data_IF_470968270574
#
_entry.id   IF_470968270574
#
_cell.length_a   1.000
_cell.length_b   1.000
_cell.length_c   1.000
_cell.angle_alpha   90.00
_cell.angle_beta   90.00
_cell.angle_gamma   90.00
#
_symmetry.space_group_name_H-M   'P 1'
#
loop_
_entity.id
_entity.type
_entity.pdbx_description
1 polymer ?
#
# COMPACT_ATOMS: atom_id res chain seq x y z
N UNK A 1 1.45 -21.14 6.00
CA UNK A 1 1.37 -20.04 7.17
C UNK A 1 -0.22 -19.71 7.09
N UNK A 2 -0.45 -19.37 8.49
CA UNK A 2 -2.43 -18.66 8.39
C UNK A 2 -2.75 -17.62 7.65
N UNK A 3 -3.96 -17.13 7.81
CA UNK A 3 -4.14 -15.84 6.80
C UNK A 3 -4.22 -14.78 7.56
N UNK A 4 -4.17 -14.84 8.97
CA UNK A 4 -4.05 -13.86 9.68
C UNK A 4 -2.70 -13.13 9.63
N UNK A 5 -1.98 -13.94 9.89
CA UNK A 5 -0.24 -14.09 9.43
C UNK A 5 0.03 -13.22 8.24
N UNK A 6 -0.14 -14.16 6.96
CA UNK A 6 -0.08 -13.72 5.72
C UNK A 6 -0.76 -12.15 5.61
N UNK A 7 -1.87 -11.73 6.43
CA UNK A 7 -2.43 -10.68 6.22
C UNK A 7 -1.87 -9.45 6.94
N UNK A 8 -1.40 -9.75 7.79
CA UNK A 8 -0.54 -8.76 8.32
C UNK A 8 0.42 -8.72 7.99
N UNK A 9 1.66 -9.53 7.47
CA UNK A 9 2.56 -9.71 6.46
C UNK A 9 2.70 -8.54 5.53
N UNK A 10 1.74 -8.85 5.14
CA UNK A 10 1.76 -8.39 3.58
C UNK A 10 1.29 -6.52 3.63
N UNK A 11 1.31 -5.96 4.63
CA UNK A 11 1.36 -4.56 4.98
C UNK A 11 2.55 -4.53 5.68
N UNK A 12 3.40 -5.00 6.48
CA UNK A 12 4.44 -4.96 7.00
C UNK A 12 5.50 -4.31 6.48
N UNK A 13 5.99 -3.96 5.81
CA UNK A 13 7.20 -3.57 5.07
C UNK A 13 6.52 -2.70 3.80
N UNK A 14 5.37 -2.26 3.87
CA UNK A 14 4.68 -1.46 2.81
C UNK A 14 4.09 -1.75 1.50
N UNK A 15 4.84 -1.71 0.29
CA UNK A 15 4.63 -2.52 -1.02
C UNK A 15 5.24 -3.87 -0.87
N UNK A 16 6.74 -3.65 -0.34
CA UNK A 16 8.00 -4.58 -0.51
C UNK A 16 7.31 -5.99 0.03
N UNK A 17 6.29 -5.67 1.55
CA UNK A 17 6.13 -7.13 1.62
C UNK A 17 4.73 -7.35 1.24
N UNK A 18 4.39 -6.87 0.38
CA UNK A 18 3.27 -6.62 -0.39
C UNK A 18 3.19 -7.34 -1.96
N UNK A 19 4.64 -7.12 -2.50
CA UNK A 19 5.00 -7.98 -3.49
C UNK A 19 5.72 -9.10 -3.35
N UNK A 20 6.31 -9.37 -2.14
CA UNK A 20 7.05 -11.03 -1.44
C UNK A 20 5.93 -11.58 -1.07
N UNK A 21 4.40 -11.16 -0.91
CA UNK A 21 3.66 -12.21 -0.19
C UNK A 21 2.36 -12.48 -1.21
N UNK A 22 2.70 -11.71 -2.53
CA UNK A 22 1.93 -12.34 -3.84
C UNK A 22 2.41 -13.58 -4.19
N UNK A 23 3.22 -14.21 -4.04
CA UNK A 23 4.17 -14.98 -4.29
C UNK A 23 3.85 -16.02 -3.15
N UNK A 24 4.74 -15.31 -1.89
CA UNK A 24 4.47 -16.52 -0.71
C UNK A 24 2.92 -16.67 -0.24
N UNK A 25 2.52 -15.95 0.05
CA UNK A 25 0.87 -16.14 0.15
C UNK A 25 -0.09 -16.81 -0.54
N UNK A 26 0.66 -16.92 -1.65
CA UNK A 26 -0.41 -17.01 -3.28
C UNK A 26 -1.74 -18.44 -3.51
N UNK A 27 -1.58 -19.37 -2.28
CA UNK A 27 -2.80 -19.79 -2.06
C UNK A 27 -4.04 -19.28 -1.36
N UNK A 28 -3.52 -18.55 -0.45
CA UNK A 28 -4.58 -17.90 0.58
C UNK A 28 -5.28 -16.70 -0.55
N UNK A 29 -6.39 -16.33 -0.81
CA UNK A 29 -6.88 -15.78 -1.74
C UNK A 29 -6.96 -14.20 -1.12
N UNK A 30 -7.18 -14.48 0.28
CA UNK A 30 -7.57 -13.15 1.19
C UNK A 30 -6.15 -12.48 1.59
N UNK A 31 -5.02 -13.51 1.76
CA UNK A 31 -3.42 -12.99 2.04
C UNK A 31 -2.77 -12.40 0.28
N UNK A 32 -3.13 -13.01 -0.75
CA UNK A 32 -3.14 -12.53 -2.31
C UNK A 32 -3.68 -11.03 -2.37
N UNK A 33 -4.79 -11.19 -2.38
CA UNK A 33 -5.89 -9.40 -2.24
C UNK A 33 -5.16 -8.47 -1.28
N UNK A 34 -4.18 -8.76 0.30
CA UNK A 34 -3.86 -8.04 0.77
C UNK A 34 -2.57 -7.70 0.27
N UNK A 35 -1.85 -8.08 -0.27
CA UNK A 35 -0.65 -8.78 -0.55
C UNK A 35 -0.46 -7.49 -1.99
N UNK A 36 -1.64 -7.49 -2.77
CA UNK A 36 -2.01 -6.95 -4.07
C UNK A 36 -2.37 -5.22 -3.84
N UNK A 37 -3.15 -5.41 -2.66
CA UNK A 37 -3.72 -3.94 -1.98
C UNK A 37 -2.43 -3.75 -1.36
N UNK A 38 -1.91 -3.88 -0.86
CA UNK A 38 -0.01 -3.39 -0.27
C UNK A 38 0.65 -2.45 -0.76
N UNK A 39 0.41 -3.36 -2.22
CA UNK A 39 1.67 -3.50 -3.42
C UNK A 39 1.38 -2.12 -4.40
N UNK A 40 -0.11 -1.98 -4.72
CA UNK A 40 -0.75 -1.19 -5.51
C UNK A 40 -0.65 0.19 -4.65
N UNK A 41 -1.58 0.40 -3.58
CA UNK A 41 -1.72 1.94 -2.67
C UNK A 41 -0.30 2.17 -2.10
N UNK A 42 0.52 1.51 -1.50
CA UNK A 42 1.98 2.09 -1.38
C UNK A 42 2.65 2.08 -2.30
N UNK A 43 2.87 1.39 -3.05
CA UNK A 43 3.33 1.47 -4.28
C UNK A 43 3.36 3.12 -5.24
N UNK A 44 2.22 3.16 -5.51
CA UNK A 44 1.48 4.43 -5.97
C UNK A 44 1.96 5.61 -5.19
N UNK A 45 1.91 5.72 -4.05
CA UNK A 45 2.51 6.60 -2.95
C UNK A 45 4.12 6.95 -2.43
N UNK A 46 5.03 5.66 -3.24
CA UNK A 46 6.29 5.73 -3.12
C UNK A 46 6.79 6.54 -4.26
N UNK A 47 5.97 6.07 -5.56
CA UNK A 47 6.07 6.54 -6.87
C UNK A 47 5.68 8.19 -6.55
N UNK A 48 4.67 8.42 -6.02
CA UNK A 48 4.29 9.77 -6.39
C UNK A 48 5.50 10.52 -5.54
N UNK A 49 5.70 10.37 -4.37
CA UNK A 49 6.48 10.86 -3.91
C UNK A 49 8.07 11.14 -4.33
N UNK A 50 8.36 10.06 -4.85
CA UNK A 50 9.87 10.18 -5.42
C UNK A 50 9.48 11.37 -6.57
N UNK A 51 8.46 11.17 -7.56
CA UNK A 51 8.43 12.28 -8.74
C UNK A 51 8.60 13.57 -8.28
N UNK A 52 7.63 14.01 -7.18
CA UNK A 52 7.72 15.17 -6.08
C UNK A 52 9.06 15.57 -5.85
N UNK A 53 9.78 14.68 -5.07
CA UNK A 53 10.73 15.03 -5.27
C UNK A 53 11.85 15.14 -6.05
N UNK A 54 11.60 14.59 -6.93
CA UNK A 54 12.69 15.12 -8.31
C UNK A 54 12.32 16.47 -9.01
N UNK A 55 11.08 16.94 -9.14
CA UNK A 55 10.38 18.07 -9.53
C UNK A 55 11.07 19.01 -8.60
N UNK A 56 10.89 18.91 -7.52
CA UNK A 56 11.27 19.81 -6.41
C UNK A 56 12.76 20.39 -6.81
N UNK A 57 13.44 19.30 -6.82
CA UNK A 57 15.31 19.79 -7.32
C UNK A 57 15.55 20.35 -8.43
N UNK A 58 14.52 20.37 -9.12
CA UNK A 58 14.67 21.21 -10.50
C UNK A 58 14.10 22.76 -10.56
N UNK A 59 13.68 22.99 -9.12
CA UNK A 59 12.36 24.38 -9.21
C UNK A 59 12.99 25.35 -8.00
N UNK A 60 12.46 26.45 -7.77
CA UNK A 60 13.66 27.80 -6.93
C UNK A 60 12.74 26.87 -5.45
N UNK A 61 13.69 27.53 -4.88
CA UNK A 61 13.18 27.60 -3.56
C UNK A 61 11.65 27.65 -3.10
N UNK A 62 10.41 28.50 -3.46
CA UNK A 62 9.68 28.81 -2.45
C UNK A 62 8.66 27.25 -2.78
N UNK A 63 8.60 26.97 -4.38
CA UNK A 63 8.15 25.88 -5.14
C UNK A 63 8.61 24.63 -4.44
N UNK A 64 9.83 24.42 -4.32
CA UNK A 64 10.62 23.53 -3.68
C UNK A 64 9.86 22.95 -1.82
N UNK A 65 9.72 24.12 -1.41
CA UNK A 65 9.25 24.38 -0.19
C UNK A 65 7.67 23.11 0.23
N UNK A 66 6.77 24.12 -1.15
CA UNK A 66 5.40 23.73 -1.51
C UNK A 66 5.39 21.90 -1.64
N UNK A 67 6.07 21.55 -2.60
CA UNK A 67 6.19 20.74 -3.25
C UNK A 67 6.60 19.60 -1.73
N UNK A 68 7.52 19.85 -1.45
CA UNK A 68 8.03 18.91 0.34
C UNK A 68 6.97 18.91 1.10
N UNK A 69 6.00 19.95 1.40
CA UNK A 69 5.08 19.87 2.11
C UNK A 69 3.54 18.82 1.69
N UNK A 70 3.31 19.03 0.42
CA UNK A 70 2.45 18.34 -0.09
C UNK A 70 3.01 16.45 -0.14
N UNK A 71 4.55 16.34 -0.63
CA UNK A 71 4.78 14.90 -0.07
C UNK A 71 4.96 14.93 0.88
N UNK A 72 5.38 15.30 2.48
CA UNK A 72 4.93 15.09 3.87
C UNK A 72 3.60 14.70 4.05
N UNK A 73 2.37 15.49 2.96
CA UNK A 73 0.97 15.22 3.55
C UNK A 73 0.29 14.00 2.92
N UNK A 74 1.47 13.52 1.86
CA UNK A 74 0.57 12.63 0.94
C UNK A 74 1.42 11.07 2.12
N UNK A 75 3.03 11.61 2.45
CA UNK A 75 3.31 10.51 3.47
C UNK A 75 2.68 9.90 4.69
N UNK A 76 2.41 11.24 5.21
CA UNK A 76 1.45 11.35 6.51
C UNK A 76 0.01 10.36 6.38
N UNK A 77 -0.10 10.36 5.05
CA UNK A 77 -1.88 10.03 5.11
C UNK A 77 -1.41 8.43 4.57
N UNK A 78 -0.95 8.11 3.93
CA UNK A 78 -0.09 6.84 3.47
C UNK A 78 -0.08 6.25 5.03
N UNK A 79 0.96 6.77 6.33
CA UNK A 79 1.06 6.18 7.26
C UNK A 79 -0.36 5.91 8.03
N UNK A 80 -1.03 6.61 8.19
CA UNK A 80 -2.33 6.77 8.93
C UNK A 80 -3.31 4.95 7.94
N UNK A 81 -2.87 5.20 6.86
CA UNK A 81 -3.84 4.05 6.03
C UNK A 81 -2.68 2.85 6.57
N UNK A 82 -1.47 2.18 6.60
CA UNK A 82 -0.82 1.82 7.02
C UNK A 82 -1.51 0.81 8.23
N UNK A 83 -1.43 2.24 9.52
CA UNK A 83 -1.46 1.75 10.68
C UNK A 83 -3.14 1.11 10.96
N UNK A 84 -3.75 1.46 9.86
CA UNK A 84 -5.27 1.29 9.99
C UNK A 84 -5.26 -0.42 8.90
N UNK A 85 -4.38 -0.65 8.08
CA UNK A 85 -4.28 -1.99 7.72
C UNK A 85 -3.86 -2.86 8.51
N UNK A 86 -2.76 -2.57 9.18
CA UNK A 86 -2.02 -3.89 10.01
C UNK A 86 -3.47 -3.86 11.19
N UNK A 87 -3.66 -2.79 11.78
CA UNK A 87 -4.77 -3.11 12.43
C UNK A 87 -6.35 -3.94 12.07
N UNK A 88 -6.20 -3.76 10.89
CA UNK A 88 -7.84 -4.43 10.52
C UNK A 88 -7.56 -5.56 9.90
N UNK A 89 -6.23 -5.65 9.34
CA UNK A 89 -5.55 -7.05 9.45
C UNK A 89 -5.43 -8.05 10.35
N UNK A 90 -4.98 -7.17 11.75
CA UNK A 90 -5.16 -8.41 12.57
C UNK A 90 -6.87 -8.28 13.68
N UNK A 91 -7.85 -7.76 13.41
CA UNK A 91 -9.06 -7.53 14.15
C UNK A 91 -9.98 -8.24 13.43
N UNK A 92 -9.51 -8.53 11.56
CA UNK A 92 -10.30 -8.85 11.22
C UNK A 92 -10.14 -10.79 11.09
N UNK A 93 -8.86 -10.94 11.53
CA UNK A 93 -8.05 -12.65 11.28
C UNK A 93 -7.29 -12.95 10.05
N UNK A 94 -7.28 -11.76 9.10
CA UNK A 94 -6.79 -11.54 8.08
C UNK A 94 -7.93 -11.81 6.69
N UNK A 95 -9.50 -11.93 7.71
CA UNK A 95 -10.68 -11.88 6.84
C UNK A 95 -10.41 -10.30 5.34
N UNK A 96 -10.80 -10.82 4.19
CA UNK A 96 -10.72 -9.62 3.06
C UNK A 96 -11.27 -8.33 3.74
N UNK A 97 -10.71 -7.20 3.60
CA UNK A 97 -11.38 -5.69 3.61
C UNK A 97 -10.53 -4.94 2.56
N UNK A 98 -10.90 -3.63 2.34
CA UNK A 98 -10.74 -3.08 1.58
C UNK A 98 -10.03 -1.69 2.43
N UNK A 99 -9.05 -0.75 2.25
CA UNK A 99 -8.44 -0.39 2.67
C UNK A 99 -9.41 1.08 2.94
N UNK A 100 -9.66 1.70 4.08
CA UNK A 100 -10.15 2.68 4.03
C UNK A 100 -10.10 4.25 3.82
N UNK A 101 -11.24 4.91 3.46
CA UNK A 101 -10.66 6.15 2.33
C UNK A 101 -10.73 5.76 0.83
N UNK A 102 -9.59 4.66 0.47
CA UNK A 102 -9.64 4.67 -0.75
C UNK A 102 -9.70 3.33 -1.68
N UNK A 103 -10.73 2.17 -0.63
CA UNK A 103 -10.69 1.05 -1.10
C UNK A 103 -11.70 1.00 -2.39
N UNK A 104 -12.22 1.99 -2.56
CA UNK A 104 -13.46 1.61 -4.02
C UNK A 104 -12.15 2.31 -5.15
N UNK A 105 -11.18 3.11 -4.76
CA UNK A 105 -9.98 3.20 -5.87
C UNK A 105 -9.12 2.13 -5.96
N UNK A 106 -8.89 1.46 -4.84
CA UNK A 106 -7.49 0.52 -5.06
C UNK A 106 -7.69 -0.60 -5.30
N UNK A 107 -9.08 -1.26 -4.80
CA UNK A 107 -9.64 -2.52 -4.62
C UNK A 107 -9.26 -2.94 -6.45
N UNK A 108 -10.42 -2.37 -7.00
CA UNK A 108 -10.81 -3.18 -8.22
C UNK A 108 -9.11 -3.79 -9.12
N UNK A 109 -8.06 -2.54 -8.97
CA UNK A 109 -6.21 -2.77 -9.51
C UNK A 109 -5.89 -4.09 -8.29
N UNK A 110 -6.15 -4.25 -7.27
CA UNK A 110 -6.10 -4.94 -6.04
C UNK A 110 -6.03 -6.70 -6.70
N UNK A 111 -7.75 -6.56 -7.24
CA UNK A 111 -8.10 -8.04 -7.23
C UNK A 111 -7.29 -8.26 -8.66
N UNK A 112 -7.35 -7.37 -9.81
CA UNK A 112 -6.18 -7.60 -11.29
C UNK A 112 -5.14 -7.96 -11.24
N UNK A 113 -4.47 -7.32 -10.34
CA UNK A 113 -2.82 -7.51 -9.78
C UNK A 113 -2.80 -9.50 -9.28
N UNK A 114 -3.99 -9.38 -8.01
CA UNK A 114 -4.09 -10.56 -7.35
C UNK A 114 -4.25 -11.92 -8.27
N UNK A 115 -5.08 -11.40 -9.29
CA UNK A 115 -5.82 -12.55 -10.46
C UNK A 115 -4.90 -12.83 -11.49
N UNK A 116 -3.46 -11.32 -11.80
CA UNK A 116 -2.76 -11.57 -12.90
C UNK A 116 -1.41 -12.60 -12.20
N UNK A 117 -1.01 -13.25 -10.54
CA UNK A 117 -0.42 -14.06 -10.40
C UNK A 117 -0.79 -15.15 -9.57
N UNK A 118 -0.12 -16.01 -10.48
CA UNK A 118 -0.41 -17.67 -10.22
C UNK A 118 0.56 -18.36 -8.95
#
# INVERSE_FOLDING_TARGET
MDKKTGAILSYLLWWITGIIFLFVGKNDPDVKFHAAQSTIFFGSISIVGFILNRIAGFTDLTLAAILGLISFLIWLFGVIVWIIALLRANSSGGARFQLPLVGGFIAPYAEQLANAVN
#
